data_IF_873894934427
#
_entry.id   IF_873894934427
#
_cell.length_a   1.000
_cell.length_b   1.000
_cell.length_c   1.000
_cell.angle_alpha   90.00
_cell.angle_beta   90.00
_cell.angle_gamma   90.00
#
_symmetry.space_group_name_H-M   'P 1'
#
loop_
_entity.id
_entity.type
_entity.pdbx_description
1 polymer ?
#
# COMPACT_ATOMS: atom_id res chain seq x y z
N UNK A 1 19.70 17.95 34.48
CA UNK A 1 18.36 17.83 33.64
C UNK A 1 19.12 16.96 32.40
N UNK A 2 17.93 16.00 32.48
CA UNK A 2 18.09 14.77 31.80
C UNK A 2 17.75 15.59 30.29
N UNK A 3 18.73 14.97 29.41
CA UNK A 3 18.16 15.54 27.91
C UNK A 3 17.46 14.17 27.72
N UNK A 4 16.85 14.19 27.21
CA UNK A 4 16.01 12.36 26.59
C UNK A 4 16.56 13.05 24.45
N UNK A 5 17.16 12.29 24.85
CA UNK A 5 17.92 11.77 23.14
C UNK A 5 16.49 11.54 22.56
N UNK A 6 15.70 11.57 21.86
CA UNK A 6 14.89 10.98 20.74
C UNK A 6 15.73 10.30 19.71
N UNK A 7 15.96 8.72 20.01
CA UNK A 7 16.57 8.24 19.18
C UNK A 7 15.69 7.21 18.62
N UNK A 8 15.00 7.58 17.89
CA UNK A 8 14.31 6.31 16.49
C UNK A 8 14.40 6.77 15.27
N UNK A 9 16.00 6.57 14.53
CA UNK A 9 15.83 7.11 13.56
C UNK A 9 15.50 5.78 13.02
N UNK A 10 14.03 5.84 12.79
CA UNK A 10 13.65 4.71 12.06
C UNK A 10 13.96 4.79 10.47
N UNK A 11 14.96 3.64 10.18
CA UNK A 11 15.34 3.95 9.09
C UNK A 11 13.99 3.58 8.25
N UNK A 12 14.12 4.69 7.30
CA UNK A 12 12.88 4.31 6.52
C UNK A 12 12.78 3.55 5.30
N UNK A 13 12.57 1.92 5.53
CA UNK A 13 12.32 0.87 4.94
C UNK A 13 12.40 1.47 3.57
N UNK A 14 12.87 0.90 2.44
CA UNK A 14 12.51 0.94 1.04
C UNK A 14 11.93 0.16 0.34
N UNK A 15 10.95 0.67 -0.23
CA UNK A 15 10.06 -0.44 -0.96
C UNK A 15 10.26 -0.59 -2.47
N UNK A 16 10.50 -1.94 -3.45
CA UNK A 16 10.32 -1.86 -5.13
C UNK A 16 8.54 -2.15 -5.03
N UNK A 17 7.80 -1.14 -5.68
CA UNK A 17 6.56 -0.86 -5.85
C UNK A 17 6.32 -1.40 -7.31
N UNK A 18 5.13 -2.49 -7.15
CA UNK A 18 4.81 -2.99 -8.33
C UNK A 18 4.02 -2.03 -9.59
N UNK A 19 4.60 -2.74 -10.70
CA UNK A 19 3.70 -1.60 -11.84
C UNK A 19 2.32 -2.25 -12.28
N UNK A 20 1.57 -1.62 -12.33
CA UNK A 20 -0.50 -1.86 -12.66
C UNK A 20 -0.18 -1.60 -14.28
N UNK A 21 -0.26 -2.24 -14.94
CA UNK A 21 -0.72 -1.68 -16.83
C UNK A 21 0.59 -1.18 -16.89
N UNK A 22 1.81 -1.64 -16.91
CA UNK A 22 3.33 -0.36 -16.53
C UNK A 22 3.37 0.57 -16.23
N UNK A 23 2.21 0.74 -15.19
CA UNK A 23 2.11 2.18 -14.08
C UNK A 23 2.43 1.83 -12.67
N UNK A 24 3.66 2.58 -12.28
CA UNK A 24 4.02 2.37 -10.59
C UNK A 24 2.78 2.60 -9.91
N UNK A 25 1.99 1.99 -8.95
CA UNK A 25 0.90 2.51 -8.25
C UNK A 25 1.20 2.14 -6.68
N UNK A 26 1.41 3.62 -6.24
CA UNK A 26 1.64 3.26 -5.11
C UNK A 26 0.49 3.61 -3.86
N UNK A 27 0.49 2.34 -3.24
CA UNK A 27 -0.49 2.16 -2.01
C UNK A 27 0.21 2.24 -0.49
N UNK A 28 -0.11 2.95 0.22
CA UNK A 28 0.24 2.96 1.68
C UNK A 28 1.75 3.51 1.84
N UNK A 29 2.17 4.26 0.87
CA UNK A 29 3.30 4.26 0.52
C UNK A 29 3.44 5.35 -0.70
N UNK A 30 5.13 6.41 -0.43
CA UNK A 30 4.93 7.69 -1.17
C UNK A 30 6.02 7.01 -1.98
N UNK A 31 6.54 8.17 -3.22
CA UNK A 31 7.57 8.28 -3.63
C UNK A 31 8.72 8.24 -3.15
N UNK A 32 9.89 7.91 -3.31
CA UNK A 32 11.06 8.60 -2.90
C UNK A 32 12.01 9.61 -3.49
N UNK A 33 11.55 9.59 -4.75
CA UNK A 33 11.69 10.53 -5.63
C UNK A 33 11.04 11.86 -5.83
N UNK A 34 11.31 12.98 -6.30
CA UNK A 34 10.73 13.97 -6.25
C UNK A 34 9.42 13.91 -7.55
N UNK A 35 8.04 14.57 -6.76
CA UNK A 35 7.32 14.70 -7.90
C UNK A 35 6.32 15.83 -7.56
N UNK A 36 5.77 16.03 -9.02
CA UNK A 36 4.55 16.89 -8.77
C UNK A 36 3.40 16.60 -8.55
N UNK A 37 2.38 16.84 -8.24
CA UNK A 37 0.76 16.39 -8.43
C UNK A 37 0.71 16.83 -9.55
N UNK A 38 -0.20 16.31 -10.71
CA UNK A 38 -0.48 17.24 -11.68
C UNK A 38 -1.61 17.07 -12.03
N UNK A 39 -2.65 16.17 -10.96
CA UNK A 39 -4.35 16.35 -10.99
C UNK A 39 -4.80 14.94 -10.03
N UNK A 40 -5.96 15.18 -9.83
CA UNK A 40 -6.73 14.38 -8.77
C UNK A 40 -7.06 13.44 -9.90
N UNK A 41 -6.98 12.36 -10.13
CA UNK A 41 -7.61 10.95 -11.07
C UNK A 41 -9.35 10.99 -10.41
N UNK A 42 -9.33 11.15 -9.32
CA UNK A 42 -10.79 10.89 -8.75
C UNK A 42 -10.81 10.10 -7.14
N UNK A 43 -12.00 10.20 -6.72
CA UNK A 43 -11.85 9.56 -5.86
C UNK A 43 -11.38 7.99 -5.40
N UNK A 44 -11.19 7.57 -3.82
CA UNK A 44 -10.93 6.13 -4.11
C UNK A 44 -12.08 5.57 -3.74
N UNK A 45 -13.49 5.63 -3.18
CA UNK A 45 -14.62 5.04 -2.89
C UNK A 45 -15.24 5.35 -4.09
N UNK A 46 -15.21 6.29 -4.85
CA UNK A 46 -16.11 6.41 -6.39
C UNK A 46 -15.40 5.48 -7.25
N UNK A 47 -13.79 5.25 -7.40
CA UNK A 47 -13.12 4.48 -7.96
C UNK A 47 -13.34 2.76 -7.36
N UNK A 48 -14.03 2.51 -5.97
CA UNK A 48 -14.54 1.06 -5.71
C UNK A 48 -15.72 0.87 -5.85
N UNK A 49 -16.62 1.96 -6.64
CA UNK A 49 -17.96 1.94 -6.67
C UNK A 49 -17.69 1.90 -8.49
N UNK A 50 -17.21 2.22 -9.14
CA UNK A 50 -16.77 1.98 -10.95
C UNK A 50 -16.49 0.58 -10.55
N UNK A 51 -15.61 0.22 -10.01
CA UNK A 51 -15.50 -1.31 -9.67
C UNK A 51 -15.96 -1.99 -8.85
N UNK A 52 -17.37 -2.22 -9.88
CA UNK A 52 -18.39 -2.77 -8.51
C UNK A 52 -18.64 -4.05 -9.07
N UNK A 53 -17.99 -4.95 -9.08
CA UNK A 53 -17.62 -6.31 -8.51
C UNK A 53 -17.14 -6.37 -7.06
N UNK A 54 -18.13 -6.56 -5.96
CA UNK A 54 -17.51 -7.11 -5.06
C UNK A 54 -16.51 -8.25 -4.79
N UNK A 55 -16.19 -9.21 -6.06
CA UNK A 55 -15.50 -10.07 -6.36
C UNK A 55 -14.20 -10.16 -7.10
N UNK A 56 -13.93 -8.87 -7.21
CA UNK A 56 -12.91 -8.40 -7.96
C UNK A 56 -11.53 -7.88 -7.16
N UNK A 57 -10.50 -8.65 -7.16
CA UNK A 57 -9.17 -8.48 -6.19
C UNK A 57 -9.16 -6.88 -6.24
N UNK A 58 -8.22 -6.78 -5.06
CA UNK A 58 -7.45 -5.29 -5.49
C UNK A 58 -6.71 -4.95 -6.86
N UNK A 59 -5.86 -6.06 -7.14
CA UNK A 59 -5.35 -5.55 -8.12
C UNK A 59 -6.10 -5.31 -9.38
N UNK A 60 -7.40 -5.97 -9.39
CA UNK A 60 -8.12 -5.67 -10.81
C UNK A 60 -9.18 -4.59 -10.40
N UNK A 61 -8.98 -4.39 -9.31
CA UNK A 61 -9.80 -2.70 -9.16
C UNK A 61 -8.42 -1.84 -9.52
N UNK A 62 -7.47 -1.65 -9.19
CA UNK A 62 -6.22 -1.25 -9.44
C UNK A 62 -6.31 -0.81 -10.84
N UNK A 63 -6.45 -2.06 -11.73
CA UNK A 63 -5.97 -1.98 -13.18
C UNK A 63 -6.94 -0.99 -13.94
N UNK A 64 -8.39 -0.89 -13.35
CA UNK A 64 -9.14 -0.37 -13.51
C UNK A 64 -9.31 1.11 -13.76
N UNK A 65 -8.16 1.63 -12.30
CA UNK A 65 -8.08 2.68 -12.19
C UNK A 65 -7.16 3.49 -13.10
N UNK A 66 -6.10 2.88 -13.23
CA UNK A 66 -4.96 3.10 -14.52
C UNK A 66 -5.95 3.45 -15.87
N UNK A 67 -6.64 2.55 -15.89
CA UNK A 67 -7.45 2.33 -17.62
C UNK A 67 -8.45 3.70 -17.70
N UNK A 68 -8.82 3.94 -16.06
CA UNK A 68 -9.62 5.21 -15.80
C UNK A 68 -9.07 6.79 -16.01
N UNK A 69 -7.19 6.40 -15.08
CA UNK A 69 -6.62 7.67 -15.63
C UNK A 69 -5.68 7.91 -16.95
N UNK A 70 -5.44 7.20 -17.57
CA UNK A 70 -5.46 7.23 -18.80
C UNK A 70 -6.20 7.54 -19.79
N UNK A 71 -7.75 6.99 -19.65
CA UNK A 71 -8.61 7.58 -20.58
C UNK A 71 -8.72 9.04 -20.33
N UNK A 72 -8.61 9.39 -19.00
CA UNK A 72 -8.91 11.27 -18.65
C UNK A 72 -7.84 11.96 -18.81
N UNK A 73 -6.75 11.30 -19.45
CA UNK A 73 -5.73 11.94 -20.46
C UNK A 73 -5.80 12.30 -21.73
N UNK A 74 -6.39 10.81 -22.03
CA UNK A 74 -7.09 11.25 -23.41
C UNK A 74 -8.03 12.03 -23.59
N UNK A 75 -8.94 12.45 -22.82
CA UNK A 75 -10.03 13.23 -22.97
C UNK A 75 -9.60 14.96 -22.37
N UNK A 76 -8.28 14.54 -22.23
CA UNK A 76 -7.60 16.16 -21.86
C UNK A 76 -8.38 16.64 -20.43
N UNK A 77 -8.60 15.86 -19.50
CA UNK A 77 -9.13 16.22 -18.08
C UNK A 77 -7.96 16.34 -17.51
N UNK A 78 -7.12 15.43 -17.29
CA UNK A 78 -5.93 15.31 -16.49
C UNK A 78 -4.45 15.42 -17.74
N UNK A 79 -3.02 15.82 -17.65
CA UNK A 79 -2.51 15.91 -18.15
C UNK A 79 -1.77 14.26 -17.98
N UNK A 80 -0.57 14.12 -18.64
CA UNK A 80 -0.01 12.77 -18.89
C UNK A 80 1.17 12.83 -17.70
N UNK A 81 0.56 11.69 -16.92
CA UNK A 81 1.47 11.07 -15.65
C UNK A 81 2.17 9.68 -15.68
N UNK A 82 3.66 9.90 -14.96
CA UNK A 82 4.38 8.56 -14.64
C UNK A 82 3.85 7.90 -13.51
N UNK A 83 3.10 7.59 -12.49
CA UNK A 83 2.48 7.34 -11.87
C UNK A 83 1.15 7.97 -11.12
N UNK A 84 0.65 6.74 -10.38
CA UNK A 84 -0.45 6.80 -9.43
C UNK A 84 -0.29 6.65 -7.90
N UNK A 85 -0.57 7.39 -7.06
CA UNK A 85 -0.51 7.89 -5.31
C UNK A 85 -1.93 7.52 -5.09
N UNK A 86 -2.62 6.51 -4.35
CA UNK A 86 -3.88 5.96 -3.41
C UNK A 86 -3.51 6.42 -2.19
N UNK A 87 -4.28 7.62 -1.72
CA UNK A 87 -4.37 7.84 -0.26
C UNK A 87 -5.62 7.43 -0.07
N UNK A 88 -6.09 5.87 1.11
CA UNK A 88 -7.12 5.62 0.93
C UNK A 88 -7.76 6.90 2.71
N UNK A 89 -6.76 7.01 3.39
CA UNK A 89 -7.55 7.96 4.38
C UNK A 89 -8.30 8.92 4.09
N UNK A 90 -7.47 9.41 3.04
CA UNK A 90 -7.73 10.94 2.10
C UNK A 90 -8.81 10.74 1.04
N UNK A 91 -9.06 9.42 0.66
CA UNK A 91 -10.23 9.12 -0.28
C UNK A 91 -9.61 10.10 -1.34
N UNK A 92 -8.49 9.64 -2.08
CA UNK A 92 -7.80 10.15 -3.28
C UNK A 92 -6.81 9.35 -3.88
N UNK A 93 -6.90 9.47 -5.36
CA UNK A 93 -6.18 9.44 -6.36
C UNK A 93 -5.64 10.49 -6.73
N UNK A 94 -3.98 10.49 -6.66
CA UNK A 94 -3.21 11.63 -7.45
C UNK A 94 -2.61 11.13 -8.36
N UNK A 95 -2.97 11.50 -9.79
CA UNK A 95 -1.65 11.23 -10.65
C UNK A 95 -0.40 12.34 -10.76
N UNK A 96 0.81 11.32 -10.29
CA UNK A 96 2.07 12.56 -10.24
C UNK A 96 2.88 12.34 -11.49
N UNK A 97 3.77 13.08 -11.77
CA UNK A 97 5.08 13.21 -12.86
C UNK A 97 5.96 13.32 -11.93
N UNK A 98 7.12 12.43 -11.96
CA UNK A 98 8.49 12.57 -11.42
C UNK A 98 9.26 13.65 -11.99
N UNK A 99 9.99 14.27 -11.18
CA UNK A 99 10.85 15.45 -11.39
C UNK A 99 12.57 15.40 -12.42
N UNK A 100 12.52 13.66 -12.49
CA UNK A 100 14.10 12.90 -12.71
C UNK A 100 13.14 11.82 -13.79
N UNK A 101 13.81 10.70 -13.54
CA UNK A 101 13.33 9.47 -14.05
C UNK A 101 12.19 8.42 -13.62
N UNK A 102 11.56 7.82 -14.10
CA UNK A 102 10.40 7.13 -13.07
C UNK A 102 11.26 6.11 -12.21
N UNK A 103 10.69 6.30 -11.03
CA UNK A 103 11.07 5.93 -9.55
C UNK A 103 9.83 4.56 -9.07
N UNK A 104 10.63 3.43 -9.17
CA UNK A 104 9.44 2.32 -7.91
C UNK A 104 9.99 2.08 -6.55
N UNK A 105 10.60 2.89 -5.92
CA UNK A 105 11.01 3.14 -4.88
C UNK A 105 10.10 3.80 -4.13
N UNK A 106 9.74 3.50 -2.66
CA UNK A 106 8.50 3.75 -1.93
C UNK A 106 9.41 3.88 -0.56
N UNK A 107 8.80 4.84 0.19
CA UNK A 107 8.99 4.91 1.76
C UNK A 107 7.76 4.68 2.20
N UNK A 108 7.67 3.32 3.09
CA UNK A 108 6.81 2.87 3.68
C UNK A 108 6.04 3.19 4.81
N UNK A 109 5.10 3.48 5.10
CA UNK A 109 4.39 3.69 6.19
C UNK A 109 4.48 2.72 7.68
N UNK A 110 4.52 3.05 8.74
CA UNK A 110 4.31 1.77 10.10
C UNK A 110 2.97 1.83 10.42
N UNK A 111 2.26 0.94 10.44
CA UNK A 111 1.05 0.55 11.76
C UNK A 111 1.72 0.08 12.87
N UNK A 112 1.63 0.68 14.02
CA UNK A 112 2.41 0.34 15.34
C UNK A 112 3.73 0.19 15.37
N UNK A 113 4.37 0.81 14.99
CA UNK A 113 6.05 0.48 14.48
C UNK A 113 6.35 -0.79 13.71
N UNK A 114 5.78 -1.04 12.21
CA UNK A 114 5.31 -2.27 11.79
C UNK A 114 5.47 -1.84 10.32
N UNK A 115 6.54 -2.00 9.58
CA UNK A 115 6.32 -1.38 8.37
C UNK A 115 4.98 -2.66 7.65
N UNK A 116 4.34 -2.04 6.45
CA UNK A 116 3.39 -2.76 6.03
C UNK A 116 3.66 -2.70 4.63
N UNK A 117 3.60 -3.51 3.72
CA UNK A 117 4.12 -3.58 2.47
C UNK A 117 2.72 -4.05 1.91
N UNK A 118 2.19 -3.08 0.82
CA UNK A 118 1.09 -3.17 -0.41
C UNK A 118 1.17 -2.64 -1.91
N UNK A 119 0.96 -3.73 -2.83
CA UNK A 119 1.47 -3.27 -3.88
C UNK A 119 3.06 -2.86 -4.01
N UNK A 120 3.95 -3.21 -3.09
CA UNK A 120 5.39 -3.19 -3.00
C UNK A 120 6.11 -4.74 -2.25
N UNK A 121 7.12 -4.91 -2.53
CA UNK A 121 8.38 -5.63 -1.76
C UNK A 121 9.09 -4.88 -1.28
N UNK A 122 9.80 -5.41 0.28
CA UNK A 122 10.77 -4.68 0.28
C UNK A 122 12.34 -4.59 0.12
N UNK A 123 12.87 -3.66 -0.57
CA UNK A 123 14.51 -3.48 -1.09
C UNK A 123 15.26 -4.94 -0.38
N UNK A 124 15.08 -4.73 0.88
CA UNK A 124 15.73 -5.22 1.64
C UNK A 124 15.92 -7.16 1.83
N UNK A 125 16.73 -8.00 1.97
CA UNK A 125 16.31 -9.49 1.60
C UNK A 125 15.51 -10.13 3.41
N UNK A 126 14.82 -10.23 3.20
CA UNK A 126 14.22 -11.04 3.83
C UNK A 126 13.95 -12.51 4.00
N UNK A 127 13.18 -13.28 5.00
CA UNK A 127 12.73 -14.40 5.04
C UNK A 127 11.27 -14.90 5.53
N UNK A 128 10.71 -15.74 5.27
CA UNK A 128 9.58 -15.85 5.43
C UNK A 128 9.14 -16.49 7.20
N UNK A 129 8.71 -15.87 7.43
CA UNK A 129 8.04 -16.27 9.24
C UNK A 129 6.84 -17.25 8.86
N UNK A 130 5.70 -16.47 8.75
CA UNK A 130 4.56 -17.40 7.75
C UNK A 130 3.38 -16.64 7.29
N UNK A 131 2.57 -17.39 6.26
CA UNK A 131 2.11 -16.82 6.09
C UNK A 131 0.52 -16.58 6.81
N UNK A 132 -0.42 -16.54 6.48
CA UNK A 132 -1.49 -16.01 7.00
C UNK A 132 -2.72 -15.43 5.97
N UNK A 133 -3.50 -16.72 5.96
CA UNK A 133 -4.79 -16.24 4.91
C UNK A 133 -5.53 -15.31 5.08
N UNK A 134 -6.02 -14.73 4.58
CA UNK A 134 -7.34 -13.61 4.25
C UNK A 134 -8.15 -14.23 5.06
N UNK A 135 -8.46 -13.62 6.55
CA UNK A 135 -9.61 -13.83 7.67
C UNK A 135 -11.10 -13.14 6.54
N UNK A 136 -11.46 -13.43 5.94
CA UNK A 136 -12.77 -13.06 5.11
C UNK A 136 -14.11 -13.32 6.55
N UNK A 137 -14.07 -14.02 7.88
CA UNK A 137 -15.13 -14.46 8.62
C UNK A 137 -15.58 -12.92 9.19
N UNK A 138 -15.45 -11.59 8.91
CA UNK A 138 -15.94 -10.45 9.46
C UNK A 138 -15.93 -9.53 8.14
N UNK A 139 -16.13 -10.67 6.76
CA UNK A 139 -17.02 -9.59 5.39
C UNK A 139 -18.11 -9.69 6.07
N UNK A 140 -19.02 -9.92 6.34
CA UNK A 140 -20.25 -10.37 6.81
C UNK A 140 -21.12 -9.20 7.39
N UNK A 141 -20.80 -8.31 8.06
CA UNK A 141 -21.25 -7.41 8.95
C UNK A 141 -21.38 -6.28 9.01
N UNK A 142 -20.23 -5.55 8.74
CA UNK A 142 -20.45 -4.31 8.50
C UNK A 142 -19.93 -3.71 6.90
N UNK A 143 -20.26 -2.80 6.10
CA UNK A 143 -19.80 -2.27 4.83
C UNK A 143 -18.41 -1.23 4.56
N UNK A 144 -17.19 -1.97 5.79
CA UNK A 144 -16.20 -0.88 5.65
C UNK A 144 -15.48 -0.55 4.90
N UNK A 145 -14.78 0.14 4.45
CA UNK A 145 -14.01 0.97 3.34
C UNK A 145 -13.02 -0.73 3.06
N UNK A 146 -12.10 -0.23 1.96
CA UNK A 146 -11.09 -1.39 1.65
C UNK A 146 -9.80 -0.86 2.97
N UNK A 147 -9.09 0.55 3.28
CA UNK A 147 -8.87 0.79 4.11
C UNK A 147 -9.14 0.03 5.84
N UNK A 148 -10.01 0.57 5.97
CA UNK A 148 -10.94 -0.46 7.05
C UNK A 148 -10.47 -2.19 7.19
N UNK A 149 -10.90 -2.55 6.15
CA UNK A 149 -10.66 -4.35 6.04
C UNK A 149 -8.86 -4.40 6.69
N UNK A 150 -7.79 -3.47 5.42
CA UNK A 150 -6.84 -3.45 5.67
C UNK A 150 -6.13 -3.50 7.00
N UNK A 151 -6.45 -2.44 7.79
CA UNK A 151 -6.31 -2.04 8.75
C UNK A 151 -6.58 -3.18 10.11
N UNK A 152 -8.10 -3.24 9.62
CA UNK A 152 -8.38 -4.32 10.72
C UNK A 152 -7.35 -6.07 11.21
N UNK A 153 -6.92 -6.13 9.84
CA UNK A 153 -6.08 -7.18 9.34
C UNK A 153 -4.68 -7.20 10.08
N UNK A 154 -4.17 -6.10 9.72
CA UNK A 154 -2.74 -5.81 10.56
C UNK A 154 -3.04 -5.46 11.95
N UNK A 155 -3.83 -5.08 12.75
CA UNK A 155 -3.78 -4.66 14.19
C UNK A 155 -4.35 -6.43 14.90
N UNK A 156 -4.88 -7.17 14.14
CA UNK A 156 -5.39 -8.51 14.82
C UNK A 156 -4.30 -9.00 14.76
N UNK A 157 -3.20 -9.27 13.58
CA UNK A 157 -2.23 -9.69 13.41
C UNK A 157 -1.02 -9.08 14.08
N UNK A 158 -1.17 -8.13 14.56
CA UNK A 158 0.04 -7.24 15.61
C UNK A 158 -0.90 -7.80 17.16
N UNK A 159 -2.15 -7.76 17.16
CA UNK A 159 -2.81 -8.07 18.33
C UNK A 159 -1.67 -9.85 19.01
N UNK A 160 -2.23 -10.99 17.94
CA UNK A 160 -1.77 -11.79 17.98
C UNK A 160 -0.01 -12.33 18.34
N UNK A 161 0.39 -11.45 17.67
CA UNK A 161 2.18 -11.27 17.52
C UNK A 161 1.90 -10.80 19.24
N UNK A 162 1.68 -9.77 19.95
CA UNK A 162 1.52 -9.03 21.57
C UNK A 162 0.87 -10.39 22.32
N UNK A 163 -0.02 -11.15 21.74
CA UNK A 163 -0.38 -12.35 22.65
C UNK A 163 0.55 -13.71 22.68
N UNK A 164 1.20 -13.44 21.85
CA UNK A 164 2.80 -14.51 21.77
C UNK A 164 1.77 -15.81 20.75
N UNK A 165 1.19 -15.89 19.92
CA UNK A 165 0.02 -16.64 19.32
C UNK A 165 0.70 -16.60 18.14
N UNK A 166 1.70 -15.21 17.58
CA UNK A 166 2.91 -15.81 16.57
C UNK A 166 3.88 -15.42 16.69
N UNK A 167 5.40 -16.13 16.54
CA UNK A 167 7.07 -15.65 16.23
C UNK A 167 6.97 -14.55 16.15
N UNK A 168 7.92 -13.82 16.25
CA UNK A 168 8.33 -12.14 16.39
C UNK A 168 8.39 -12.08 14.56
N UNK A 169 8.19 -10.99 14.39
CA UNK A 169 8.12 -10.47 12.93
C UNK A 169 8.51 -8.93 12.57
N UNK A 170 9.33 -8.78 11.72
CA UNK A 170 9.36 -7.27 11.53
C UNK A 170 8.39 -6.41 10.84
N UNK A 171 8.36 -7.60 9.61
CA UNK A 171 6.99 -6.71 8.23
C UNK A 171 6.12 -7.20 7.94
N UNK A 172 4.76 -6.64 7.27
CA UNK A 172 4.29 -7.58 7.08
C UNK A 172 3.92 -7.07 5.47
N UNK A 173 3.60 -8.41 4.64
CA UNK A 173 3.43 -7.80 3.38
C UNK A 173 1.94 -8.60 2.91
N UNK A 174 1.10 -7.87 2.38
CA UNK A 174 -0.31 -8.06 2.19
C UNK A 174 -0.24 -8.33 0.45
N UNK A 175 -0.90 -9.43 -0.14
CA UNK A 175 -1.28 -9.91 -1.21
C UNK A 175 -2.51 -8.90 -1.87
N UNK A 176 -2.24 -7.91 -2.99
CA UNK A 176 -3.29 -7.30 -3.09
C UNK A 176 -4.49 -8.17 -3.99
N UNK A 177 -4.23 -9.49 -4.49
CA UNK A 177 -5.27 -10.46 -5.13
C UNK A 177 -6.00 -11.07 -3.92
N UNK A 178 -5.43 -11.49 -2.89
CA UNK A 178 -6.32 -12.56 -1.94
C UNK A 178 -6.10 -11.84 -0.38
N UNK A 179 -5.61 -10.48 -0.21
CA UNK A 179 -5.62 -10.41 1.06
C UNK A 179 -4.88 -10.61 1.97
N UNK A 180 -4.17 -12.35 1.68
CA UNK A 180 -3.08 -12.81 2.52
C UNK A 180 -1.78 -12.25 2.78
N UNK A 181 -1.95 -12.44 4.27
CA UNK A 181 -0.23 -11.75 4.69
C UNK A 181 0.49 -12.58 4.97
N UNK A 182 1.84 -12.29 4.62
CA UNK A 182 3.45 -12.81 4.72
C UNK A 182 3.75 -12.00 6.12
N UNK A 183 4.35 -12.88 7.33
CA UNK A 183 5.24 -12.14 7.98
C UNK A 183 6.37 -12.43 7.94
N UNK A 184 7.54 -11.52 7.75
CA UNK A 184 8.50 -11.23 7.38
C UNK A 184 9.60 -10.94 8.47
N UNK A 185 10.82 -11.78 8.46
CA UNK A 185 12.20 -11.24 9.15
C UNK A 185 13.15 -10.81 7.96
N UNK A 186 13.54 -9.53 8.77
CA UNK A 186 14.78 -9.26 7.23
C UNK A 186 15.75 -9.70 7.72
N UNK A 187 16.88 -9.99 7.05
CA UNK A 187 18.25 -10.50 6.96
C UNK A 187 19.30 -9.40 7.59
N UNK A 188 19.88 -10.05 8.49
CA UNK A 188 20.22 -8.45 8.97
C UNK A 188 21.97 -8.96 8.27
N UNK A 189 22.55 -7.82 7.48
CA UNK A 189 23.47 -7.64 6.92
C UNK A 189 24.48 -7.87 7.91
#
# INVERSE_FOLDING_TARGET
>A
MVLFAFTSDTEKRIAIVETVSDVPVFFFSKPVAEYDVIGKAMSFSDMLKMASDQKSSVRQKAEKIVEIAQKRVENGKITAFDALIIELENDKVLAIKFKSEISKKAKIDNYDDVPVYFFCEPDDEYKLVKKLDADFSLRAKNGGSLYDKINSMVKRTLKKRKDLELDNFDAIIINPDDLSEKLINFKKI
#
